data_IF_032934233653
#
_entry.id   IF_032934233653
#
_cell.length_a   1.000
_cell.length_b   1.000
_cell.length_c   1.000
_cell.angle_alpha   90.00
_cell.angle_beta   90.00
_cell.angle_gamma   90.00
#
_symmetry.space_group_name_H-M   'P 1'
#
loop_
_entity.id
_entity.type
_entity.pdbx_description
1 polymer ?
#
# COMPACT_ATOMS: atom_id res chain seq x y z
N UNK A 1 -26.42 -3.96 -43.44
CA UNK A 1 -25.29 -5.60 -42.33
C UNK A 1 -24.87 -5.19 -41.20
N UNK A 2 -25.14 -3.76 -40.70
CA UNK A 2 -24.24 -3.10 -39.62
C UNK A 2 -25.04 -3.42 -38.33
N UNK A 3 -26.45 -3.07 -38.45
CA UNK A 3 -27.37 -3.70 -37.22
C UNK A 3 -26.89 -5.16 -36.41
N UNK A 4 -26.77 -6.05 -37.74
CA UNK A 4 -26.74 -7.69 -37.56
C UNK A 4 -25.33 -7.51 -36.49
N UNK A 5 -24.00 -6.67 -36.97
CA UNK A 5 -23.54 -6.97 -36.30
C UNK A 5 -23.46 -6.67 -34.57
N UNK A 6 -23.85 -5.06 -34.77
CA UNK A 6 -23.55 -4.50 -33.21
C UNK A 6 -24.68 -5.78 -32.73
N UNK A 7 -25.40 -6.29 -33.14
CA UNK A 7 -26.60 -7.54 -31.91
C UNK A 7 -25.15 -8.44 -31.81
N UNK A 8 -24.80 -8.65 -32.68
CA UNK A 8 -23.87 -10.43 -32.32
C UNK A 8 -22.42 -9.80 -31.50
N UNK A 9 -22.69 -8.85 -31.71
CA UNK A 9 -21.36 -7.69 -30.53
C UNK A 9 -21.94 -8.28 -29.28
N UNK A 10 -23.09 -7.35 -28.94
CA UNK A 10 -24.39 -7.42 -28.01
C UNK A 10 -24.20 -8.85 -27.16
N UNK A 11 -24.78 -9.81 -28.16
CA UNK A 11 -24.63 -11.25 -27.79
C UNK A 11 -23.38 -12.10 -27.17
N UNK A 12 -21.95 -11.30 -27.89
CA UNK A 12 -21.07 -11.78 -27.32
C UNK A 12 -20.65 -11.38 -26.50
N UNK A 13 -20.43 -9.68 -26.10
CA UNK A 13 -20.27 -9.52 -24.52
C UNK A 13 -21.89 -9.67 -23.60
N UNK A 14 -22.55 -10.04 -23.60
CA UNK A 14 -23.49 -10.76 -23.08
C UNK A 14 -23.19 -12.20 -22.70
N UNK A 15 -22.86 -13.36 -23.67
CA UNK A 15 -22.25 -14.15 -22.93
C UNK A 15 -21.24 -14.42 -22.40
N UNK A 16 -20.11 -13.33 -22.44
CA UNK A 16 -18.90 -13.32 -21.62
C UNK A 16 -19.45 -13.01 -20.09
N UNK A 17 -20.79 -12.20 -20.26
CA UNK A 17 -20.70 -12.05 -18.24
C UNK A 17 -21.89 -12.52 -17.84
N UNK A 18 -22.31 -13.96 -18.49
CA UNK A 18 -22.90 -15.12 -17.95
C UNK A 18 -22.35 -16.22 -17.94
N UNK A 19 -21.05 -16.40 -18.20
CA UNK A 19 -20.23 -17.69 -17.39
C UNK A 19 -19.25 -17.39 -16.64
N UNK A 20 -19.37 -16.17 -15.94
CA UNK A 20 -18.05 -15.93 -14.66
C UNK A 20 -18.67 -14.94 -13.32
N UNK A 21 -19.75 -15.79 -12.75
CA UNK A 21 -20.79 -15.59 -11.36
C UNK A 21 -20.59 -17.00 -10.63
N UNK A 22 -20.50 -18.01 -11.20
CA UNK A 22 -20.08 -19.25 -10.60
C UNK A 22 -19.13 -20.37 -11.21
N UNK A 23 -17.68 -20.41 -10.47
CA UNK A 23 -17.11 -21.03 -10.82
C UNK A 23 -15.44 -20.72 -11.02
N UNK A 24 -14.19 -19.66 -10.12
CA UNK A 24 -13.11 -19.67 -10.21
C UNK A 24 -12.83 -19.55 -8.53
N UNK A 25 -12.54 -20.68 -7.59
CA UNK A 25 -11.75 -21.36 -8.32
C UNK A 25 -10.44 -21.11 -8.40
N UNK A 26 -9.76 -21.64 -7.09
CA UNK A 26 -8.55 -20.89 -6.94
C UNK A 26 -7.44 -20.57 -7.65
N UNK A 27 -6.71 -20.19 -8.62
CA UNK A 27 -5.52 -20.38 -9.10
C UNK A 27 -4.46 -20.88 -8.00
N UNK A 28 -4.27 -22.10 -8.30
CA UNK A 28 -3.11 -22.90 -7.26
C UNK A 28 -1.57 -22.36 -7.62
N UNK A 29 -1.23 -21.44 -6.85
CA UNK A 29 -0.08 -21.56 -6.28
C UNK A 29 0.35 -21.87 -4.89
N UNK A 30 0.55 -23.42 -5.29
CA UNK A 30 1.06 -24.90 -4.20
C UNK A 30 1.80 -24.14 -3.29
N UNK A 31 1.11 -24.35 -1.67
CA UNK A 31 1.94 -24.61 -0.43
C UNK A 31 2.10 -23.02 0.03
N UNK A 32 1.24 -22.44 1.00
CA UNK A 32 1.18 -23.02 2.65
C UNK A 32 0.00 -23.01 2.69
N UNK A 33 -0.65 -23.93 3.47
CA UNK A 33 -1.98 -23.98 3.82
C UNK A 33 -1.95 -23.52 5.08
N UNK A 34 -2.76 -21.99 5.67
CA UNK A 34 -3.70 -22.36 6.85
C UNK A 34 -5.09 -22.15 6.47
N UNK A 35 -5.80 -23.23 6.83
CA UNK A 35 -7.20 -23.52 7.33
C UNK A 35 -7.91 -22.30 7.77
N UNK A 36 -8.55 -22.11 7.27
CA UNK A 36 -9.91 -20.94 8.10
C UNK A 36 -11.25 -21.71 8.22
N UNK A 37 -10.79 -21.94 9.01
CA UNK A 37 -12.49 -22.18 9.66
C UNK A 37 -12.89 -21.04 10.54
N UNK A 38 -14.30 -20.27 10.25
CA UNK A 38 -14.78 -19.68 10.57
C UNK A 38 -15.03 -19.96 12.07
N UNK A 39 -14.68 -19.09 13.06
CA UNK A 39 -15.37 -19.00 14.34
C UNK A 39 -15.19 -17.80 15.27
N UNK A 40 -16.28 -16.79 15.12
CA UNK A 40 -16.03 -15.81 15.88
C UNK A 40 -15.86 -16.42 17.66
N UNK A 41 -14.75 -16.04 18.19
CA UNK A 41 -14.85 -15.86 19.61
C UNK A 41 -14.01 -15.35 20.99
N UNK A 42 -13.90 -13.77 21.35
CA UNK A 42 -13.13 -13.56 22.50
C UNK A 42 -11.86 -13.94 23.03
N UNK A 43 -10.89 -12.50 22.89
CA UNK A 43 -9.93 -12.30 23.97
C UNK A 43 -8.82 -13.71 24.27
N UNK A 44 -7.82 -13.56 23.46
CA UNK A 44 -5.78 -13.81 24.04
C UNK A 44 -5.04 -12.67 23.92
N UNK A 45 -4.28 -12.40 24.48
CA UNK A 45 -3.52 -11.37 24.70
C UNK A 45 -2.27 -11.59 23.50
N UNK A 46 -2.86 -10.36 22.45
CA UNK A 46 -1.76 -10.16 21.21
C UNK A 46 0.30 -10.11 21.78
N UNK A 47 0.66 -11.36 21.96
CA UNK A 47 1.83 -11.31 21.19
C UNK A 47 2.71 -10.14 20.40
N UNK A 48 2.40 -9.54 19.85
CA UNK A 48 2.32 -8.51 18.88
C UNK A 48 3.79 -7.47 18.35
N UNK A 49 4.09 -7.80 19.98
CA UNK A 49 5.93 -6.54 19.85
C UNK A 49 6.64 -7.18 18.81
N UNK A 50 7.22 -8.47 18.94
CA UNK A 50 7.81 -9.15 18.09
C UNK A 50 7.94 -8.78 16.35
N UNK A 51 6.81 -9.08 15.79
CA UNK A 51 6.40 -9.13 14.66
C UNK A 51 6.18 -7.79 14.09
N UNK A 52 5.65 -6.62 14.72
CA UNK A 52 5.96 -4.98 14.40
C UNK A 52 7.20 -4.62 14.25
N UNK A 53 8.59 -5.13 15.27
CA UNK A 53 9.20 -4.86 14.84
C UNK A 53 10.43 -5.76 13.51
N UNK A 54 9.53 -6.48 13.26
CA UNK A 54 10.17 -6.79 11.89
C UNK A 54 9.68 -6.65 10.66
N UNK A 55 8.54 -6.24 10.36
CA UNK A 55 7.65 -5.33 9.71
C UNK A 55 7.94 -3.65 9.93
N UNK A 56 8.47 -3.32 11.09
CA UNK A 56 9.14 -1.95 11.01
C UNK A 56 10.42 -1.73 10.84
N UNK A 57 11.35 -2.88 10.57
CA UNK A 57 12.55 -2.88 10.42
C UNK A 57 12.36 -3.55 8.63
N UNK A 58 11.55 -4.10 8.08
CA UNK A 58 11.47 -4.29 6.81
C UNK A 58 11.31 -3.10 6.05
N UNK A 59 10.17 -2.69 6.51
CA UNK A 59 9.48 -1.24 6.28
C UNK A 59 10.47 0.07 5.95
N UNK A 60 11.37 0.39 6.96
CA UNK A 60 12.16 1.29 6.72
C UNK A 60 13.57 0.95 5.80
N UNK A 61 13.93 -0.58 5.94
CA UNK A 61 14.89 -1.20 4.63
C UNK A 61 14.65 -0.85 3.18
N UNK A 62 13.09 -1.20 2.93
CA UNK A 62 12.57 -1.04 1.92
C UNK A 62 12.62 0.58 1.63
N UNK A 63 11.89 1.24 2.46
CA UNK A 63 11.52 2.94 2.31
C UNK A 63 13.00 3.79 1.43
N UNK A 64 14.07 2.92 2.57
CA UNK A 64 15.44 3.80 2.11
C UNK A 64 15.82 3.22 0.70
N UNK A 65 15.90 1.91 0.32
CA UNK A 65 16.26 1.09 -0.94
C UNK A 65 14.91 1.95 -2.24
N UNK A 66 13.93 2.32 -1.80
CA UNK A 66 13.17 2.91 -2.80
C UNK A 66 13.71 4.18 -3.13
N UNK A 67 13.84 4.98 -1.84
CA UNK A 67 14.36 6.67 -2.17
C UNK A 67 15.53 6.79 -2.73
N UNK A 68 16.61 5.92 -2.49
CA UNK A 68 17.90 5.57 -3.35
C UNK A 68 17.46 5.06 -4.81
N UNK A 69 16.49 4.12 -5.17
CA UNK A 69 16.16 3.70 -6.09
C UNK A 69 15.46 4.70 -7.12
N UNK A 70 14.66 5.80 -6.62
CA UNK A 70 14.24 7.33 -7.14
C UNK A 70 15.18 8.32 -7.24
N UNK A 71 16.03 8.10 -6.39
CA UNK A 71 17.29 9.28 -6.48
C UNK A 71 17.99 9.05 -7.84
N UNK A 72 18.17 7.99 -8.68
CA UNK A 72 19.30 7.57 -9.53
C UNK A 72 18.41 8.18 -11.37
N UNK A 73 19.27 8.96 -11.89
CA UNK A 73 19.37 9.20 -12.83
C UNK A 73 18.45 8.37 -14.15
N UNK A 74 18.86 7.21 -13.84
CA UNK A 74 18.91 6.52 -14.91
C UNK A 74 17.20 5.77 -14.71
N UNK A 75 16.85 5.36 -13.21
CA UNK A 75 15.53 5.14 -13.05
C UNK A 75 14.92 6.57 -13.16
N UNK A 76 14.87 7.59 -13.44
CA UNK A 76 13.94 8.61 -13.24
C UNK A 76 13.94 8.82 -14.72
N UNK A 77 15.32 8.87 -15.28
CA UNK A 77 14.76 9.10 -17.49
C UNK A 77 14.02 8.07 -17.99
N UNK A 78 13.97 6.81 -17.16
CA UNK A 78 13.40 5.68 -17.40
C UNK A 78 12.23 5.75 -17.29
N UNK A 79 11.81 6.16 -15.95
CA UNK A 79 10.01 6.40 -15.88
C UNK A 79 9.34 7.50 -16.87
N UNK A 80 10.36 8.69 -16.87
CA UNK A 80 9.41 9.99 -17.48
C UNK A 80 9.31 9.08 -18.90
N UNK A 81 10.48 8.56 -19.90
CA UNK A 81 10.57 7.88 -20.75
C UNK A 81 9.38 7.07 -21.32
N UNK A 82 9.07 5.99 -20.05
CA UNK A 82 7.45 5.41 -20.00
C UNK A 82 6.33 6.71 -20.26
N UNK A 83 6.50 7.05 -19.10
CA UNK A 83 5.32 7.98 -19.17
C UNK A 83 4.73 9.11 -20.46
N UNK A 84 5.99 9.42 -21.36
CA UNK A 84 5.82 10.89 -22.70
C UNK A 84 5.29 9.05 -23.31
N UNK A 85 6.16 8.25 -23.25
CA UNK A 85 5.25 6.83 -24.68
C UNK A 85 4.01 6.27 -23.97
N UNK A 86 3.24 6.37 -23.13
CA UNK A 86 2.59 6.48 -22.68
C UNK A 86 1.03 7.46 -22.88
N UNK A 87 2.24 8.61 -23.30
CA UNK A 87 0.87 10.42 -23.55
C UNK A 87 0.84 9.92 -25.15
N UNK A 88 1.92 9.14 -25.90
CA UNK A 88 1.00 9.07 -27.37
C UNK A 88 0.22 8.24 -27.35
N UNK A 89 -0.41 7.32 -26.14
CA UNK A 89 -2.01 6.98 -26.53
C UNK A 89 -3.42 7.88 -26.55
N UNK A 90 -2.88 8.93 -26.06
CA UNK A 90 -3.66 10.07 -25.61
C UNK A 90 -4.47 10.99 -26.78
N UNK A 91 -4.14 10.27 -27.81
CA UNK A 91 -4.14 11.25 -29.17
C UNK A 91 -4.30 12.73 -29.12
N UNK A 92 -5.36 13.06 -29.06
CA UNK A 92 -5.58 14.58 -29.37
C UNK A 92 -5.27 15.45 -27.70
N UNK A 93 -4.69 14.88 -26.63
CA UNK A 93 -4.36 14.94 -25.12
C UNK A 93 -2.68 14.54 -25.06
N UNK A 94 -2.08 14.62 -26.20
CA UNK A 94 -0.57 14.07 -26.22
C UNK A 94 0.11 15.28 -25.52
N UNK A 95 -0.15 16.33 -26.01
CA UNK A 95 1.02 17.50 -25.74
C UNK A 95 0.85 17.81 -24.30
N UNK A 96 -1.23 18.16 -23.91
CA UNK A 96 -0.62 18.16 -22.39
C UNK A 96 -0.58 17.27 -21.59
N UNK A 97 -0.65 16.08 -21.82
CA UNK A 97 0.08 14.95 -21.24
C UNK A 97 1.07 15.28 -20.98
N UNK A 98 1.97 15.34 -21.86
CA UNK A 98 3.56 15.41 -21.96
C UNK A 98 3.81 16.70 -20.96
N UNK A 99 3.28 18.09 -20.68
CA UNK A 99 3.06 19.23 -20.12
C UNK A 99 3.00 19.17 -18.48
N UNK A 100 1.77 18.02 -18.31
CA UNK A 100 2.15 17.22 -16.71
C UNK A 100 3.30 16.33 -16.43
N UNK A 101 3.37 15.72 -17.54
CA UNK A 101 4.32 14.64 -16.75
C UNK A 101 5.93 15.74 -16.77
N UNK A 102 6.12 16.51 -17.87
CA UNK A 102 7.62 17.64 -17.88
C UNK A 102 7.59 18.24 -16.40
N UNK A 103 6.43 18.45 -15.67
CA UNK A 103 6.50 19.76 -14.85
C UNK A 103 6.27 18.73 -13.26
N UNK A 104 5.49 17.59 -13.37
CA UNK A 104 4.93 16.98 -11.54
C UNK A 104 6.31 15.79 -11.69
N UNK A 105 6.23 15.40 -12.71
CA UNK A 105 6.94 14.11 -12.45
C UNK A 105 8.33 14.28 -11.99
N UNK A 106 9.25 15.55 -12.34
CA UNK A 106 10.55 16.13 -11.74
C UNK A 106 10.52 16.63 -9.86
N UNK A 107 9.23 16.95 -9.71
CA UNK A 107 8.52 17.65 -8.98
C UNK A 107 8.61 16.10 -7.84
N UNK A 108 7.54 15.39 -8.21
CA UNK A 108 7.29 14.11 -7.15
C UNK A 108 8.69 13.28 -6.54
N UNK A 109 9.97 13.41 -7.77
CA UNK A 109 10.98 12.87 -7.59
C UNK A 109 11.59 13.91 -6.56
N UNK A 110 11.95 14.83 -6.40
CA UNK A 110 12.15 15.84 -5.56
C UNK A 110 11.09 15.51 -3.69
N UNK A 111 10.22 15.43 -3.71
CA UNK A 111 9.57 15.22 -2.83
C UNK A 111 9.63 13.87 -2.24
N UNK A 112 9.95 13.01 -3.19
CA UNK A 112 10.42 11.34 -2.68
C UNK A 112 12.03 11.81 -2.13
N UNK A 113 12.72 12.36 -2.65
CA UNK A 113 13.89 12.39 -1.99
C UNK A 113 13.69 12.88 -0.57
N UNK A 114 13.15 13.33 0.16
CA UNK A 114 12.69 14.30 1.61
C UNK A 114 12.42 13.23 2.25
N UNK A 115 11.57 11.93 1.95
CA UNK A 115 10.84 10.88 2.71
C UNK A 115 12.00 10.77 3.43
N UNK A 116 11.93 10.47 4.90
CA UNK A 116 12.93 9.75 5.88
C UNK A 116 12.00 7.94 6.29
N UNK A 117 12.72 7.27 5.95
CA UNK A 117 12.21 5.67 6.41
C UNK A 117 11.33 5.79 7.05
N UNK A 118 11.93 6.55 8.73
CA UNK A 118 11.60 5.95 9.90
C UNK A 118 9.65 6.74 9.90
N UNK A 119 9.54 7.97 9.42
CA UNK A 119 8.56 8.89 9.41
C UNK A 119 7.51 8.31 8.58
N UNK A 120 8.04 8.06 7.26
CA UNK A 120 7.15 6.91 6.11
C UNK A 120 6.69 5.89 7.39
N UNK A 121 7.14 5.21 7.51
CA UNK A 121 6.63 3.66 8.15
C UNK A 121 5.69 3.53 9.22
N UNK A 122 6.15 5.00 10.49
CA UNK A 122 5.05 5.04 11.12
C UNK A 122 4.16 5.70 11.28
N UNK A 123 4.43 6.48 9.60
CA UNK A 123 2.87 6.94 8.97
C UNK A 123 2.15 5.82 8.55
N UNK A 124 2.45 4.89 7.80
CA UNK A 124 1.90 3.57 7.77
C UNK A 124 1.06 2.44 9.13
N UNK A 125 1.92 2.74 10.30
CA UNK A 125 1.34 2.91 11.36
C UNK A 125 2.46 0.79 11.46
N UNK A 126 3.52 0.63 11.09
CA UNK A 126 4.15 -0.02 10.81
C UNK A 126 5.14 -0.33 11.29
N UNK A 127 5.95 0.99 11.95
CA UNK A 127 6.90 1.12 13.17
C UNK A 127 5.60 2.14 14.30
N UNK A 128 5.68 1.35 15.76
CA UNK A 128 4.66 2.52 16.63
C UNK A 128 5.57 3.39 17.21
N UNK A 129 5.16 4.65 17.60
CA UNK A 129 5.72 5.19 18.22
C UNK A 129 5.74 4.33 19.91
N UNK A 130 6.87 3.97 20.31
CA UNK A 130 6.78 3.74 21.60
C UNK A 130 6.52 4.89 22.64
N UNK A 131 5.37 5.18 22.25
CA UNK A 131 5.04 5.97 24.24
C UNK A 131 5.25 4.91 24.96
N UNK A 132 6.15 5.18 25.40
CA UNK A 132 6.39 4.29 27.04
C UNK A 132 5.50 5.26 27.66
N UNK A 133 4.12 4.45 27.80
CA UNK A 133 2.73 5.24 28.74
C UNK A 133 2.39 3.74 28.91
N UNK A 134 2.66 2.64 29.13
CA UNK A 134 1.69 1.37 29.03
C UNK A 134 2.29 0.38 29.79
N UNK A 135 3.85 0.52 30.43
CA UNK A 135 4.19 -0.06 31.47
C UNK A 135 4.53 0.67 32.42
N UNK A 136 5.10 1.83 32.70
CA UNK A 136 5.11 2.28 33.40
C UNK A 136 3.90 3.24 34.32
N UNK A 137 3.20 3.39 33.39
CA UNK A 137 1.94 4.33 34.07
C UNK A 137 1.33 2.77 34.81
N UNK A 138 1.45 1.72 34.01
CA UNK A 138 0.44 0.67 34.62
C UNK A 138 1.00 0.12 36.43
N UNK A 139 2.54 0.87 36.60
CA UNK A 139 2.91 -0.08 37.49
C UNK A 139 2.67 1.54 38.83
N UNK A 140 2.60 2.26 38.33
CA UNK A 140 2.80 3.88 38.87
C UNK A 140 1.27 4.92 38.95
N UNK A 141 0.13 4.34 38.64
CA UNK A 141 -1.02 4.85 38.45
C UNK A 141 -1.67 5.20 40.03
N UNK A 142 -1.36 3.87 41.20
CA UNK A 142 -1.77 3.43 42.04
C UNK A 142 -1.17 4.37 43.02
N UNK A 143 0.03 4.31 43.06
CA UNK A 143 0.99 5.48 44.24
C UNK A 143 1.03 6.66 43.86
N UNK A 144 0.69 7.51 42.81
CA UNK A 144 -0.07 9.05 42.92
C UNK A 144 -1.13 9.37 43.47
N UNK A 145 -2.24 8.00 42.84
CA UNK A 145 -3.42 8.46 43.52
C UNK A 145 -3.37 8.41 45.45
N UNK A 146 -2.51 7.20 45.88
CA UNK A 146 -1.94 7.29 47.37
C UNK A 146 -1.76 8.28 48.19
N UNK A 147 -0.43 8.94 47.01
CA UNK A 147 -0.10 10.10 47.54
C UNK A 147 -1.40 11.85 47.24
N UNK A 148 -2.27 11.36 46.48
CA UNK A 148 -3.23 12.42 46.45
C UNK A 148 -3.93 12.76 47.90
N UNK A 149 -4.36 11.18 48.58
CA UNK A 149 -5.65 10.92 48.62
C UNK A 149 -4.84 11.03 50.05
N UNK A 150 -3.87 11.09 50.44
CA UNK A 150 -3.31 11.08 51.60
C UNK A 150 -3.01 12.49 52.50
N UNK A 151 -2.72 13.64 51.53
CA UNK A 151 -3.20 14.93 51.50
C UNK A 151 -3.89 15.36 52.14
#
# INVERSE_FOLDING_TARGET
MERRVGLLFLFLMGACCACDARQLGEPELSVLQVSKHEQEKESQPVENFGRNENLCTLCEEFTAKAVDYFAENKTQTEIINLLHSSCSHLHSFEEECISVVDYYVPLFFLEISTIQPADFCQKFNLCQRVAIFSSQLREDSCELCHHTVSE
#
